data_IF_438631983854
#
_entry.id   IF_438631983854
#
_cell.length_a   1.000
_cell.length_b   1.000
_cell.length_c   1.000
_cell.angle_alpha   90.00
_cell.angle_beta   90.00
_cell.angle_gamma   90.00
#
_symmetry.space_group_name_H-M   'P 1'
#
loop_
_entity.id
_entity.type
_entity.pdbx_description
1 polymer ?
#
# COMPACT_ATOMS: atom_id res chain seq x y z
N UNK A 1 22.28 11.56 12.43
CA UNK A 1 21.55 10.43 12.05
C UNK A 1 20.46 10.90 10.77
N UNK A 2 20.72 10.54 9.77
CA UNK A 2 19.55 10.68 8.88
C UNK A 2 18.88 10.00 8.39
N UNK A 3 18.00 9.97 9.70
CA UNK A 3 16.70 8.65 9.19
C UNK A 3 15.24 9.51 9.36
N UNK A 4 14.82 8.78 8.79
CA UNK A 4 12.82 9.72 8.94
C UNK A 4 11.73 8.39 9.10
N UNK A 5 10.79 8.64 9.80
CA UNK A 5 9.23 7.79 9.65
C UNK A 5 8.53 8.19 9.13
N UNK A 6 7.72 7.44 8.00
CA UNK A 6 6.57 7.87 8.21
C UNK A 6 5.37 6.41 7.92
N UNK A 7 4.26 7.16 8.30
CA UNK A 7 3.27 6.31 7.87
C UNK A 7 2.23 6.80 7.66
N UNK A 8 1.20 5.73 6.92
CA UNK A 8 0.24 5.61 5.88
C UNK A 8 -1.02 4.70 6.07
N UNK A 9 -2.35 5.36 5.57
CA UNK A 9 -3.25 4.78 6.24
C UNK A 9 -4.25 4.74 5.30
N UNK A 10 -5.04 4.10 4.55
CA UNK A 10 -5.97 3.83 3.59
C UNK A 10 -7.19 3.04 3.40
N UNK A 11 -8.07 3.13 3.24
CA UNK A 11 -9.56 2.62 3.44
C UNK A 11 -10.08 2.25 1.88
N UNK A 12 -10.86 1.59 1.56
CA UNK A 12 -11.85 1.24 0.15
C UNK A 12 -13.39 0.77 0.80
N UNK A 13 -14.52 0.97 0.02
CA UNK A 13 -15.05 -0.11 0.48
C UNK A 13 -15.23 -0.92 -0.46
N UNK A 14 -15.38 -2.20 0.43
CA UNK A 14 -15.71 -3.60 -0.13
C UNK A 14 -17.17 -3.88 -1.60
N UNK A 15 -17.40 -3.93 -2.36
CA UNK A 15 -18.34 -3.67 -3.50
C UNK A 15 -18.22 -5.21 -4.25
N UNK A 16 -19.36 -5.62 -4.50
CA UNK A 16 -19.70 -6.75 -5.47
C UNK A 16 -19.23 -6.58 -7.18
N UNK A 17 -18.86 -7.52 -7.82
CA UNK A 17 -18.67 -6.97 -8.93
C UNK A 17 -17.22 -6.85 -9.27
N UNK A 18 -16.10 -6.53 -8.07
CA UNK A 18 -14.90 -5.92 -8.60
C UNK A 18 -13.81 -7.20 -8.11
N UNK A 19 -12.40 -6.48 -9.16
CA UNK A 19 -11.53 -7.87 -8.29
C UNK A 19 -10.95 -6.95 -6.88
N UNK A 20 -10.61 -8.00 -6.19
CA UNK A 20 -9.75 -7.80 -5.24
C UNK A 20 -8.52 -7.76 -5.35
N UNK A 21 -8.00 -6.49 -5.35
CA UNK A 21 -6.40 -6.44 -5.26
C UNK A 21 -5.30 -6.08 -4.46
N UNK A 22 -4.90 -6.86 -3.69
CA UNK A 22 -4.09 -6.10 -2.48
C UNK A 22 -2.53 -6.90 -2.32
N UNK A 23 -1.54 -5.56 -2.64
CA UNK A 23 -0.35 -5.42 -2.12
C UNK A 23 0.13 -5.87 -3.98
N UNK A 24 -0.82 -5.89 -4.67
CA UNK A 24 -0.43 -6.06 -6.13
C UNK A 24 -0.83 -7.32 -6.49
N UNK A 25 -1.56 -8.38 -5.72
CA UNK A 25 -1.92 -9.61 -5.91
C UNK A 25 -3.41 -9.76 -5.60
N UNK A 26 -4.25 -10.16 -7.40
CA UNK A 26 -5.71 -10.51 -7.35
C UNK A 26 -5.77 -11.33 -6.44
N UNK A 27 -6.49 -11.17 -5.71
CA UNK A 27 -7.06 -12.09 -4.26
C UNK A 27 -8.48 -12.77 -5.04
N UNK A 28 -8.70 -14.10 -5.01
CA UNK A 28 -9.80 -14.60 -5.76
C UNK A 28 -11.18 -13.83 -4.00
N UNK A 29 -12.02 -13.57 -4.55
CA UNK A 29 -13.38 -13.08 -3.60
C UNK A 29 -14.09 -12.51 -4.81
N UNK A 30 -15.75 -12.51 -3.81
CA UNK A 30 -16.74 -12.47 -4.40
C UNK A 30 -16.89 -10.61 -4.55
N UNK A 31 -16.71 -9.96 -3.92
CA UNK A 31 -16.11 -8.18 -3.88
C UNK A 31 -14.84 -8.20 -3.87
N UNK A 32 -14.50 -6.70 -4.23
CA UNK A 32 -13.29 -5.55 -4.55
C UNK A 32 -13.51 -4.61 -3.77
N UNK A 33 -12.20 -4.27 -4.02
CA UNK A 33 -11.93 -2.46 -3.52
C UNK A 33 -12.87 -1.36 -4.51
N UNK A 34 -13.63 -0.52 -4.31
CA UNK A 34 -14.24 0.61 -5.07
C UNK A 34 -12.97 1.87 -4.87
N UNK A 35 -12.47 2.38 -5.88
CA UNK A 35 -11.89 3.51 -6.55
C UNK A 35 -11.67 3.89 -7.87
N UNK A 36 -10.65 5.08 -8.12
CA UNK A 36 -10.55 4.95 -9.54
C UNK A 36 -9.31 4.77 -9.96
N UNK A 37 -8.62 3.54 -9.10
CA UNK A 37 -7.56 3.01 -9.62
C UNK A 37 -8.02 1.58 -9.27
N UNK A 38 -6.95 0.65 -9.55
CA UNK A 38 -7.31 -1.04 -8.46
C UNK A 38 -7.75 -0.73 -7.37
N UNK A 39 -7.82 0.68 -6.35
CA UNK A 39 -8.37 0.63 -5.23
C UNK A 39 -7.43 -0.32 -4.15
N UNK A 40 -6.10 -0.76 -4.34
CA UNK A 40 -5.18 -1.70 -4.06
C UNK A 40 -4.95 -0.94 -2.64
N UNK A 41 -5.50 -0.39 -1.19
CA UNK A 41 -5.42 0.01 -0.22
C UNK A 41 -3.97 -0.15 0.49
N UNK A 42 -3.41 -1.16 0.25
CA UNK A 42 -2.04 -1.68 1.17
C UNK A 42 -0.91 -0.87 0.15
N UNK A 43 -0.70 -0.68 -1.11
CA UNK A 43 -0.06 -0.62 -1.72
C UNK A 43 -0.13 1.27 -1.40
N UNK A 44 -1.56 1.98 -1.69
CA UNK A 44 -2.09 3.34 -0.87
C UNK A 44 -1.43 3.60 0.52
N UNK A 45 -1.41 2.70 1.13
CA UNK A 45 -0.78 2.96 2.75
C UNK A 45 0.72 3.09 2.37
N UNK A 46 1.50 2.34 1.70
CA UNK A 46 2.67 2.36 1.42
C UNK A 46 3.23 3.48 0.64
N UNK A 47 2.46 3.88 -0.20
CA UNK A 47 3.12 4.55 -1.09
C UNK A 47 3.12 5.97 0.29
N UNK A 48 2.12 6.40 0.65
CA UNK A 48 1.85 7.65 1.47
C UNK A 48 2.87 7.72 2.79
N UNK A 49 3.16 6.17 2.92
CA UNK A 49 4.27 6.07 3.93
C UNK A 49 5.85 6.86 3.36
N UNK A 50 6.11 5.90 2.67
CA UNK A 50 7.30 6.33 1.70
C UNK A 50 7.31 7.80 1.50
N UNK A 51 6.45 8.50 0.88
CA UNK A 51 6.59 10.37 0.74
C UNK A 51 6.31 10.99 2.13
N UNK A 52 5.65 10.54 2.93
CA UNK A 52 5.60 11.11 3.98
C UNK A 52 6.81 11.01 4.59
N UNK A 53 7.39 10.31 4.98
CA UNK A 53 9.04 9.96 5.37
C UNK A 53 10.20 10.94 4.69
N UNK A 54 9.80 11.33 3.38
CA UNK A 54 10.58 11.80 3.02
C UNK A 54 10.25 13.64 2.85
N UNK A 55 9.34 13.62 3.70
CA UNK A 55 8.90 14.99 3.36
C UNK A 55 8.16 15.69 1.94
N UNK A 56 7.69 14.58 1.40
CA UNK A 56 7.03 14.82 0.05
C UNK A 56 5.24 15.19 -0.05
N UNK A 57 4.81 14.86 1.35
CA UNK A 57 3.15 14.99 1.19
C UNK A 57 2.77 13.64 0.91
N UNK A 58 1.80 13.51 0.06
CA UNK A 58 1.13 12.69 -0.20
C UNK A 58 0.54 12.17 -1.39
N UNK A 59 -0.11 10.37 -1.91
CA UNK A 59 -0.22 10.41 -3.00
C UNK A 59 -1.11 11.19 -3.74
N UNK A 60 -2.09 11.65 -3.09
CA UNK A 60 -2.87 12.60 -3.77
C UNK A 60 -2.37 13.98 -4.56
N UNK A 61 -1.19 14.47 -3.94
CA UNK A 61 -0.37 15.39 -4.29
C UNK A 61 0.54 14.87 -5.64
N UNK A 62 1.08 13.89 -5.75
CA UNK A 62 2.10 12.92 -6.70
C UNK A 62 0.86 13.01 -8.00
N UNK A 63 -0.40 12.04 -7.34
CA UNK A 63 -1.06 11.35 -8.36
C UNK A 63 -2.50 11.80 -8.54
N UNK A 64 -2.57 13.25 -8.46
CA UNK A 64 -4.26 13.70 -8.64
C UNK A 64 -4.77 12.91 -9.44
N UNK A 65 -6.39 12.62 -9.47
CA UNK A 65 -7.13 11.70 -10.43
C UNK A 65 -7.50 13.13 -11.32
N UNK A 66 -6.99 14.25 -11.29
CA UNK A 66 -6.92 14.90 -12.31
C UNK A 66 -5.76 14.86 -13.77
N UNK A 67 -4.78 14.11 -13.45
CA UNK A 67 -3.81 14.16 -13.63
C UNK A 67 -3.86 13.06 -14.60
N UNK A 68 -4.11 12.66 -15.83
CA UNK A 68 -4.74 12.16 -17.18
C UNK A 68 -3.55 10.87 -17.44
N UNK A 69 -2.08 11.77 -16.94
CA UNK A 69 -0.61 10.51 -16.88
C UNK A 69 -0.82 9.09 -16.23
N UNK A 70 -1.96 9.18 -15.18
CA UNK A 70 -2.18 8.63 -14.24
C UNK A 70 -3.11 7.74 -14.22
N UNK A 71 -3.81 8.05 -14.77
CA UNK A 71 -5.83 7.55 -14.80
C UNK A 71 -5.58 6.24 -15.35
N UNK A 72 -6.44 5.48 -14.08
CA UNK A 72 -6.30 3.93 -14.25
C UNK A 72 -4.86 2.74 -13.94
N UNK A 73 -4.00 3.36 -13.62
CA UNK A 73 -2.74 2.95 -13.54
C UNK A 73 -2.91 2.19 -12.25
N UNK A 74 -2.05 0.82 -12.75
CA UNK A 74 -1.63 0.40 -11.49
C UNK A 74 -1.40 0.79 -10.59
N UNK A 75 -1.87 0.49 -8.98
CA UNK A 75 -0.78 1.13 -7.93
C UNK A 75 0.24 0.37 -7.69
N UNK A 76 1.33 -0.52 -8.20
CA UNK A 76 2.15 -0.81 -7.80
C UNK A 76 3.38 -0.09 -9.14
N UNK A 77 2.86 0.47 -10.40
CA UNK A 77 2.89 1.75 -11.20
C UNK A 77 3.87 2.99 -10.35
N UNK A 78 2.29 3.53 -9.50
CA UNK A 78 2.24 4.62 -8.84
C UNK A 78 3.22 4.48 -7.48
N UNK A 79 3.42 3.64 -7.00
CA UNK A 79 4.50 3.11 -5.77
C UNK A 79 6.43 3.25 -6.41
N UNK A 80 6.44 2.75 -7.28
CA UNK A 80 7.66 2.67 -8.59
C UNK A 80 8.16 4.33 -8.71
N UNK A 81 7.22 4.85 -8.75
CA UNK A 81 7.13 6.59 -9.13
C UNK A 81 7.51 7.00 -8.05
N UNK A 82 6.59 6.59 -6.73
CA UNK A 82 6.31 7.70 -5.71
C UNK A 82 8.61 7.21 -5.15
N UNK A 83 8.51 6.11 -5.52
CA UNK A 83 10.30 5.58 -4.73
C UNK A 83 11.13 6.34 -5.56
N UNK A 84 10.72 6.43 -7.03
CA UNK A 84 11.94 7.37 -7.65
C UNK A 84 12.02 8.85 -7.11
N UNK A 85 10.78 9.12 -6.96
CA UNK A 85 11.03 10.63 -6.15
C UNK A 85 11.88 10.83 -5.01
N UNK A 86 11.04 9.42 -4.03
CA UNK A 86 12.44 9.17 -2.77
C UNK A 86 13.54 9.11 -2.81
N UNK A 87 14.24 8.30 -3.61
CA UNK A 87 15.64 8.35 -4.12
C UNK A 87 16.02 9.80 -4.46
N UNK A 88 15.33 10.48 -5.58
CA UNK A 88 15.75 12.10 -6.23
C UNK A 88 16.08 13.05 -5.09
N UNK A 89 15.44 12.35 -3.80
CA UNK A 89 15.86 13.36 -2.30
C UNK A 89 16.79 12.96 -1.78
N UNK A 90 17.80 11.76 -2.31
CA UNK A 90 18.38 11.14 -1.56
C UNK A 90 18.38 10.01 -0.39
N UNK A 91 17.22 9.69 -0.23
CA UNK A 91 16.62 8.73 0.11
C UNK A 91 16.37 7.40 0.06
N UNK A 92 16.97 6.51 0.88
CA UNK A 92 16.49 5.28 1.24
C UNK A 92 15.62 4.22 1.34
N UNK A 93 15.07 3.08 1.30
CA UNK A 93 14.19 2.10 2.38
C UNK A 93 15.27 1.25 3.33
N UNK A 94 14.70 1.62 4.63
CA UNK A 94 15.65 1.00 5.55
C UNK A 94 14.33 -0.46 5.50
N UNK A 95 12.87 -0.12 5.90
CA UNK A 95 12.65 -1.29 5.61
C UNK A 95 10.78 -0.76 5.47
N UNK A 96 9.64 -1.63 5.81
CA UNK A 96 8.26 -1.14 6.22
C UNK A 96 7.66 -2.50 6.49
N UNK A 97 6.99 -2.03 7.38
CA UNK A 97 6.06 -2.59 8.26
C UNK A 97 4.73 -2.35 8.17
N UNK A 98 3.61 -3.31 7.57
CA UNK A 98 2.55 -3.02 7.19
C UNK A 98 1.34 -3.73 7.61
N UNK A 99 0.11 -3.72 7.95
CA UNK A 99 -1.03 -4.50 8.31
C UNK A 99 -2.08 -4.13 7.25
N UNK A 100 -2.89 -5.41 6.96
CA UNK A 100 -3.96 -5.19 6.33
C UNK A 100 -5.19 -5.74 7.02
N UNK A 101 -6.12 -4.83 7.34
CA UNK A 101 -7.36 -4.87 8.00
C UNK A 101 -8.49 -5.48 7.32
N UNK A 102 -9.11 -6.79 7.49
CA UNK A 102 -9.78 -7.48 6.54
C UNK A 102 -10.91 -8.70 7.38
N UNK A 103 -11.80 -8.30 7.26
CA UNK A 103 -12.75 -9.47 8.08
C UNK A 103 -13.03 -10.99 6.86
N UNK A 104 -12.71 -10.88 5.75
CA UNK A 104 -12.85 -11.38 5.02
C UNK A 104 -11.84 -10.94 3.56
N UNK A 105 -11.77 -11.66 2.52
CA UNK A 105 -11.30 -13.20 2.59
C UNK A 105 -10.27 -13.43 3.86
N UNK A 106 -9.61 -14.59 3.81
CA UNK A 106 -8.52 -15.72 4.81
C UNK A 106 -7.40 -15.34 3.30
N UNK A 107 -6.13 -14.66 4.19
CA UNK A 107 -5.28 -13.73 3.55
C UNK A 107 -4.14 -14.50 3.38
N UNK A 108 -3.40 -15.81 4.42
CA UNK A 108 -2.47 -16.51 4.82
C UNK A 108 -2.20 -16.90 3.64
N UNK A 109 -3.08 -17.40 2.59
CA UNK A 109 -2.07 -18.23 1.32
C UNK A 109 -1.37 -17.40 -0.03
N UNK A 110 -1.89 -15.93 0.45
CA UNK A 110 -1.26 -15.29 -0.47
C UNK A 110 -0.26 -14.45 0.36
N UNK A 111 0.16 -14.56 1.29
CA UNK A 111 0.55 -13.53 2.25
C UNK A 111 1.95 -13.70 1.07
N UNK A 112 2.95 -14.82 0.82
CA UNK A 112 3.71 -14.78 0.58
C UNK A 112 4.11 -13.86 -0.76
N UNK A 113 3.03 -13.68 -1.77
CA UNK A 113 2.99 -13.27 -3.35
C UNK A 113 2.77 -11.91 -2.94
N UNK A 114 1.98 -11.31 -1.82
CA UNK A 114 1.83 -10.37 -1.67
C UNK A 114 3.61 -9.22 -0.96
N UNK A 115 4.19 -9.91 0.07
CA UNK A 115 5.42 -9.92 0.02
C UNK A 115 6.15 -9.17 -0.81
N UNK A 116 6.32 -10.52 -2.09
CA UNK A 116 7.14 -10.29 -3.38
C UNK A 116 7.00 -9.27 -3.74
N UNK A 117 5.80 -9.05 -4.27
CA UNK A 117 5.15 -7.86 -4.97
C UNK A 117 5.45 -6.60 -4.55
N UNK A 118 5.04 -6.22 -3.16
CA UNK A 118 5.28 -5.22 -2.16
C UNK A 118 6.97 -5.24 -2.88
N UNK A 119 7.76 -5.79 -2.54
CA UNK A 119 9.45 -5.76 -2.16
C UNK A 119 9.41 -5.40 -3.88
N UNK A 120 9.18 -5.80 -5.25
CA UNK A 120 9.32 -5.73 -6.13
C UNK A 120 9.39 -4.27 -6.34
N UNK A 121 7.88 -3.74 -6.32
CA UNK A 121 7.04 -2.69 -6.11
C UNK A 121 8.17 -1.28 -5.80
N UNK A 122 8.68 -1.60 -4.67
CA UNK A 122 9.51 -0.64 -3.58
C UNK A 122 11.10 -0.51 -4.24
N UNK A 123 11.37 -1.95 -5.38
CA UNK A 123 12.56 -1.95 -5.67
C UNK A 123 13.66 -2.27 -4.47
N UNK A 124 13.71 -2.94 -3.44
CA UNK A 124 13.86 -3.46 -2.24
C UNK A 124 14.58 -5.05 -2.16
N UNK A 125 15.17 -5.55 -1.13
CA UNK A 125 15.27 -6.69 -0.85
C UNK A 125 13.81 -7.21 -0.06
N UNK A 126 13.75 -8.76 0.00
CA UNK A 126 12.41 -9.45 0.60
C UNK A 126 12.61 -9.28 2.05
N UNK A 127 13.58 -9.31 2.58
CA UNK A 127 13.61 -9.08 4.26
C UNK A 127 13.46 -8.23 4.95
N UNK A 128 13.18 -6.69 3.68
CA UNK A 128 13.52 -5.25 4.51
C UNK A 128 11.80 -4.87 4.31
N UNK A 129 11.08 -5.66 3.88
CA UNK A 129 9.47 -5.83 3.68
C UNK A 129 8.78 -6.83 4.77
N UNK A 130 8.05 -6.30 5.49
CA UNK A 130 6.54 -6.87 6.23
C UNK A 130 5.41 -6.61 6.17
N UNK A 131 4.47 -7.77 5.66
CA UNK A 131 2.60 -7.29 5.67
C UNK A 131 2.13 -8.40 6.44
N UNK A 132 1.47 -8.21 7.54
CA UNK A 132 0.54 -8.70 8.84
C UNK A 132 -0.86 -8.61 7.95
N UNK A 133 -1.87 -9.52 8.19
CA UNK A 133 -2.85 -9.61 8.15
C UNK A 133 -3.90 -9.82 9.20
N UNK A 134 -5.00 -9.23 9.47
CA UNK A 134 -5.79 -9.55 10.98
C UNK A 134 -6.87 -9.20 10.14
N UNK A 135 -8.01 -9.57 10.82
CA UNK A 135 -9.48 -9.33 11.24
C UNK A 135 -9.68 -8.10 11.95
N UNK A 136 -10.55 -7.19 12.33
CA UNK A 136 -11.44 -6.14 13.17
C UNK A 136 -12.79 -6.70 13.87
N UNK A 137 -12.33 -8.49 14.54
CA UNK A 137 -12.59 -8.91 15.35
C UNK A 137 -14.61 -8.43 14.81
N UNK A 138 -14.79 -8.62 14.15
CA UNK A 138 -16.24 -8.55 13.82
C UNK A 138 -16.59 -7.06 14.28
N UNK A 139 -15.87 -5.95 14.39
CA UNK A 139 -15.95 -4.27 14.51
C UNK A 139 -16.20 -3.96 13.76
N UNK A 140 -16.90 -2.81 14.06
CA UNK A 140 -16.79 -1.52 12.76
C UNK A 140 -16.87 -1.71 11.40
N UNK A 141 -17.09 -1.36 10.25
CA UNK A 141 -17.11 -1.30 8.79
C UNK A 141 -16.22 -2.65 8.19
N UNK A 142 -15.02 -2.78 8.59
CA UNK A 142 -14.50 -3.89 8.22
C UNK A 142 -14.87 -5.05 8.87
N UNK A 143 -15.33 -5.12 10.21
CA UNK A 143 -15.76 -6.12 11.02
C UNK A 143 -17.32 -6.60 9.96
N UNK A 144 -17.96 -5.73 9.79
CA UNK A 144 -19.19 -6.11 8.72
C UNK A 144 -18.80 -6.21 7.82
N UNK A 145 -17.79 -6.83 7.33
CA UNK A 145 -17.32 -6.23 5.95
C UNK A 145 -17.90 -5.50 4.15
N UNK A 146 -17.44 -4.32 4.96
CA UNK A 146 -18.50 -3.33 4.12
C UNK A 146 -16.78 -2.29 4.05
N UNK A 147 -16.33 -2.82 4.42
CA UNK A 147 -14.49 -1.98 3.93
C UNK A 147 -13.29 -2.97 3.96
N UNK A 148 -11.88 -2.51 3.52
CA UNK A 148 -10.76 -3.18 3.85
C UNK A 148 -9.74 -1.62 3.86
N UNK A 149 -8.75 -1.96 5.10
CA UNK A 149 -8.13 -0.48 5.74
C UNK A 149 -6.59 -1.49 5.86
N UNK A 150 -5.81 -0.62 5.52
CA UNK A 150 -4.55 -0.70 5.50
C UNK A 150 -3.74 -0.20 6.17
N UNK A 151 -2.36 -0.20 7.23
CA UNK A 151 -1.62 0.62 7.87
C UNK A 151 -0.25 0.06 7.27
N UNK A 152 0.40 1.34 7.42
CA UNK A 152 2.00 0.84 6.81
C UNK A 152 3.11 2.10 7.39
N UNK A 153 4.30 1.21 7.88
CA UNK A 153 4.84 2.68 9.08
C UNK A 153 6.42 2.05 7.81
N UNK A 154 7.13 3.44 7.38
CA UNK A 154 8.52 3.45 6.93
C UNK A 154 9.43 3.87 7.17
N UNK A 155 10.55 3.13 7.49
CA UNK A 155 11.77 3.95 8.03
C UNK A 155 12.92 4.45 6.36
N UNK A 156 13.45 5.16 6.62
CA UNK A 156 14.05 5.74 5.18
C UNK A 156 15.20 6.58 5.99
N UNK A 157 16.25 6.32 5.29
CA UNK A 157 17.73 6.84 5.85
C UNK A 157 18.68 7.20 4.33
N UNK A 158 19.25 8.38 4.73
CA UNK A 158 20.08 8.55 3.68
C UNK A 158 21.65 8.28 4.07
N UNK A 159 22.09 7.75 2.70
CA UNK A 159 23.50 7.42 2.96
C UNK A 159 24.72 8.30 3.07
N UNK A 160 25.46 8.30 3.62
CA UNK A 160 26.56 9.00 3.93
C UNK A 160 27.06 9.41 2.54
#
# INVERSE_FOLDING_TARGET
MNIRVGEGWDVHALVPGRQLILGGVEIPHTSGLLGHSDADVLLHAITDAVLGAAGLGDIGRHFPDTDAQFKGADSSVLLQEAMRRVRAQGWELVNVDSTIVAQAPKLAAHMAAINAEVAQALGVALDQVNVKAKTAEKLGPVGMGQSIEARAVALLHKPS
#
